data_IF_336105804107
#
_entry.id   IF_336105804107
#
_cell.length_a   1.000
_cell.length_b   1.000
_cell.length_c   1.000
_cell.angle_alpha   90.00
_cell.angle_beta   90.00
_cell.angle_gamma   90.00
#
_symmetry.space_group_name_H-M   'P 1'
#
loop_
_entity.id
_entity.type
_entity.pdbx_description
1 polymer ?
#
# COMPACT_ATOMS: atom_id res chain seq x y z
N UNK A 1 18.66 -19.43 15.02
CA UNK A 1 19.42 -19.31 13.40
C UNK A 1 18.79 -17.90 12.85
N UNK A 2 20.03 -17.69 12.89
CA UNK A 2 19.81 -16.21 12.19
C UNK A 2 20.26 -15.92 10.83
N UNK A 3 19.25 -16.08 9.86
CA UNK A 3 19.91 -15.29 8.81
C UNK A 3 20.17 -14.54 8.53
N UNK A 4 21.28 -14.11 7.22
CA UNK A 4 21.63 -12.72 7.02
C UNK A 4 21.31 -12.53 5.68
N UNK A 5 20.60 -11.58 5.21
CA UNK A 5 20.21 -11.12 4.16
C UNK A 5 20.84 -10.39 3.16
N UNK A 6 21.67 -10.39 2.26
CA UNK A 6 22.55 -9.28 1.46
C UNK A 6 21.85 -8.48 0.93
N UNK A 7 21.21 -7.51 1.02
CA UNK A 7 20.34 -6.44 -0.36
C UNK A 7 21.55 -5.65 -0.82
N UNK A 8 21.46 -5.30 -2.56
CA UNK A 8 21.62 -4.92 -3.42
C UNK A 8 20.27 -3.66 -3.85
N UNK A 9 20.72 -2.15 -4.29
CA UNK A 9 19.72 -1.76 -4.53
C UNK A 9 19.39 -1.43 -5.87
N UNK A 10 19.64 -2.42 -6.62
CA UNK A 10 19.40 -2.96 -8.15
C UNK A 10 17.88 -2.36 -8.82
N UNK A 11 16.93 -2.98 -8.16
CA UNK A 11 15.58 -2.81 -8.42
C UNK A 11 15.10 -1.34 -7.81
N UNK A 12 15.46 -0.49 -6.92
CA UNK A 12 15.13 0.47 -6.07
C UNK A 12 15.35 1.29 -6.98
N UNK A 13 14.90 2.57 -7.53
CA UNK A 13 15.45 3.96 -7.76
C UNK A 13 16.36 4.41 -6.32
N UNK A 14 17.74 4.81 -6.50
CA UNK A 14 18.65 5.27 -5.16
C UNK A 14 18.04 5.71 -4.53
N UNK A 15 18.69 5.96 -2.93
CA UNK A 15 18.18 6.97 -1.73
C UNK A 15 17.76 6.20 -0.71
N UNK A 16 18.16 7.47 0.15
CA UNK A 16 17.46 7.06 1.57
C UNK A 16 16.30 7.78 1.60
N UNK A 17 15.27 6.27 2.55
CA UNK A 17 14.29 7.01 3.23
C UNK A 17 14.19 7.47 4.74
N UNK A 18 14.34 8.43 4.92
CA UNK A 18 14.68 9.29 5.86
C UNK A 18 13.61 9.76 6.71
N UNK A 19 12.41 9.06 6.37
CA UNK A 19 11.31 9.02 7.41
C UNK A 19 11.36 7.59 8.56
N UNK A 20 10.47 7.66 9.91
CA UNK A 20 10.35 6.39 9.98
C UNK A 20 8.99 5.57 9.17
N UNK A 21 9.45 4.50 9.10
CA UNK A 21 8.17 3.55 7.95
C UNK A 21 7.35 3.44 9.58
N UNK A 22 6.00 3.02 8.71
CA UNK A 22 4.69 2.40 9.45
C UNK A 22 5.57 0.61 9.71
N UNK A 23 5.67 0.65 10.80
CA UNK A 23 5.88 -0.91 10.91
C UNK A 23 4.35 -1.82 11.18
N UNK A 24 4.47 -3.51 10.68
CA UNK A 24 3.56 -4.22 10.30
C UNK A 24 3.55 -5.43 10.85
N UNK A 25 3.30 -6.32 11.32
CA UNK A 25 3.29 -7.58 10.96
C UNK A 25 4.11 -8.43 9.86
N UNK A 26 5.33 -8.94 9.37
CA UNK A 26 5.64 -8.92 7.89
C UNK A 26 4.91 -10.56 7.00
N UNK A 27 4.30 -11.11 8.45
CA UNK A 27 3.17 -12.24 8.04
C UNK A 27 1.74 -11.84 7.33
N UNK A 28 1.40 -10.21 7.46
CA UNK A 28 0.88 -9.96 6.92
C UNK A 28 1.19 -9.36 5.56
N UNK A 29 1.96 -9.07 5.40
CA UNK A 29 2.15 -8.61 3.83
C UNK A 29 2.34 -9.57 2.65
N UNK A 30 0.92 -9.37 1.80
CA UNK A 30 1.03 -10.61 1.10
C UNK A 30 2.13 -10.55 -0.19
N UNK A 31 2.61 -11.29 -0.76
CA UNK A 31 3.54 -11.50 -2.01
C UNK A 31 2.56 -10.11 -2.85
N UNK A 32 3.43 -9.80 -3.50
CA UNK A 32 3.14 -8.63 -4.81
C UNK A 32 4.16 -8.77 -6.08
N UNK A 33 3.79 -7.98 -7.13
CA UNK A 33 4.49 -8.34 -8.42
C UNK A 33 5.42 -7.09 -8.16
N UNK A 34 4.79 -6.01 -7.55
CA UNK A 34 5.16 -4.38 -7.18
C UNK A 34 4.99 -4.02 -6.27
N UNK A 35 5.91 -3.56 -5.26
CA UNK A 35 5.81 -2.96 -4.34
C UNK A 35 5.76 -1.76 -3.87
N UNK A 36 5.94 -0.35 -4.96
CA UNK A 36 5.62 0.74 -4.67
C UNK A 36 4.47 0.80 -5.78
N UNK A 37 3.62 1.87 -4.80
CA UNK A 37 2.13 1.77 -5.42
C UNK A 37 2.21 3.69 -5.13
N UNK A 38 1.35 3.67 -6.05
CA UNK A 38 0.95 5.33 -6.29
C UNK A 38 -1.01 5.48 -5.68
N UNK A 39 -0.83 5.63 -4.80
CA UNK A 39 -2.52 5.52 -4.49
C UNK A 39 -3.25 6.45 -4.29
N UNK A 40 -3.99 7.52 -4.56
CA UNK A 40 -4.93 8.93 -4.44
C UNK A 40 -3.71 9.84 -4.34
N UNK A 41 -2.74 9.69 -4.76
CA UNK A 41 -1.42 10.96 -4.74
C UNK A 41 -0.25 10.46 -4.14
N UNK A 42 -0.79 9.62 -3.71
CA UNK A 42 0.33 9.54 -2.38
C UNK A 42 1.08 8.06 -2.97
N UNK A 43 2.39 8.49 -2.61
CA UNK A 43 3.59 7.05 -2.43
C UNK A 43 3.93 5.92 -1.73
N UNK A 44 3.20 4.74 -2.11
CA UNK A 44 3.54 3.88 -0.84
C UNK A 44 4.35 2.39 -1.71
N UNK A 45 5.44 2.35 -0.18
CA UNK A 45 6.00 1.68 -0.59
C UNK A 45 6.18 0.04 0.32
N UNK A 46 5.22 -0.90 0.05
CA UNK A 46 5.23 -2.41 0.85
C UNK A 46 6.47 -2.66 0.73
N UNK A 47 7.29 -2.55 1.99
CA UNK A 47 8.55 -3.97 1.87
C UNK A 47 7.89 -5.04 2.43
N UNK A 48 8.31 -5.93 2.36
CA UNK A 48 8.74 -7.76 2.55
C UNK A 48 8.92 -8.01 4.22
N UNK A 49 9.64 -7.18 4.41
CA UNK A 49 9.85 -7.01 5.57
C UNK A 49 8.70 -6.32 7.06
N UNK A 50 7.94 -6.14 6.47
CA UNK A 50 6.77 -5.13 7.60
C UNK A 50 7.02 -3.81 7.23
N UNK A 51 7.86 -3.53 7.11
CA UNK A 51 8.58 -2.24 6.94
C UNK A 51 7.02 -0.92 5.82
N UNK A 52 6.27 -0.58 6.28
CA UNK A 52 5.68 0.49 4.94
C UNK A 52 5.78 1.85 5.24
N UNK A 53 6.72 2.34 3.72
CA UNK A 53 6.92 4.00 3.72
C UNK A 53 5.32 4.75 3.01
N UNK A 54 5.39 5.90 3.17
CA UNK A 54 4.25 6.77 2.73
C UNK A 54 5.00 7.90 2.51
N UNK A 55 5.10 8.31 1.00
CA UNK A 55 5.65 9.54 0.85
C UNK A 55 4.74 10.82 0.03
N UNK A 56 4.48 11.86 -0.29
CA UNK A 56 3.78 12.72 -0.61
C UNK A 56 3.69 12.37 -2.09
N UNK A 57 4.79 11.61 -3.22
CA UNK A 57 4.72 11.39 -4.14
C UNK A 57 5.29 10.28 -4.40
N UNK A 58 5.52 9.27 -5.27
CA UNK A 58 6.39 8.13 -5.92
C UNK A 58 7.72 8.77 -6.39
N UNK A 59 8.94 9.16 -5.82
CA UNK A 59 9.89 9.15 -6.49
C UNK A 59 10.38 8.34 -7.53
N UNK A 60 10.41 8.34 -8.95
CA UNK A 60 10.49 7.52 -10.08
C UNK A 60 12.20 8.07 -10.22
N UNK A 61 12.40 9.01 -9.79
CA UNK A 61 13.86 9.23 -10.35
C UNK A 61 14.76 8.31 -10.33
N UNK A 62 15.94 8.24 -11.38
CA UNK A 62 16.44 6.93 -11.61
C UNK A 62 18.25 7.02 -10.32
N UNK A 63 18.60 8.70 -10.03
CA UNK A 63 18.96 9.02 -9.10
C UNK A 63 18.83 9.06 -7.59
N UNK A 64 17.48 8.94 -7.53
CA UNK A 64 17.16 8.44 -6.58
C UNK A 64 16.75 9.09 -5.11
N UNK A 65 15.88 10.18 -5.14
CA UNK A 65 15.26 11.42 -3.86
C UNK A 65 16.09 11.98 -2.74
N UNK A 66 17.49 11.71 -3.28
CA UNK A 66 18.51 12.91 -2.20
C UNK A 66 18.18 14.23 -2.50
N UNK A 67 17.21 14.41 -3.18
CA UNK A 67 16.83 16.36 -3.12
C UNK A 67 15.57 16.04 -2.87
N UNK A 68 14.66 16.23 -1.47
CA UNK A 68 13.93 16.69 -1.51
C UNK A 68 13.54 17.66 -0.74
N UNK A 69 13.99 18.74 -0.89
CA UNK A 69 13.55 20.14 -0.33
C UNK A 69 12.47 20.04 0.46
N UNK A 70 12.95 20.07 1.50
CA UNK A 70 11.81 20.14 3.00
C UNK A 70 11.24 21.31 3.20
N UNK A 71 11.50 22.43 2.53
CA UNK A 71 11.02 23.69 2.33
C UNK A 71 9.37 23.92 1.82
N UNK A 72 9.31 23.12 0.89
CA UNK A 72 8.36 23.17 0.69
C UNK A 72 6.98 22.99 1.57
N UNK A 73 6.08 23.88 1.62
CA UNK A 73 4.76 23.51 2.53
C UNK A 73 3.93 22.37 1.49
N UNK A 74 3.70 20.94 2.11
CA UNK A 74 2.93 20.56 1.45
C UNK A 74 1.75 20.39 1.54
N UNK A 75 0.54 20.94 0.55
CA UNK A 75 -0.68 21.02 0.53
C UNK A 75 -1.60 20.15 1.45
N UNK A 76 -2.42 20.80 2.38
CA UNK A 76 -3.23 20.33 3.18
C UNK A 76 -3.90 18.81 3.18
N UNK A 77 -4.53 18.86 1.75
CA UNK A 77 -5.14 17.80 0.82
C UNK A 77 -4.41 16.52 1.17
N UNK A 78 -2.83 16.74 0.60
CA UNK A 78 -1.99 15.76 0.30
C UNK A 78 -1.37 15.32 2.10
N UNK A 79 -1.47 16.32 3.02
CA UNK A 79 -1.17 15.73 4.56
C UNK A 79 -2.07 14.68 4.97
N UNK A 80 -3.50 14.83 4.73
CA UNK A 80 -4.88 14.45 5.07
C UNK A 80 -4.43 13.04 4.11
N UNK A 81 -4.26 13.15 2.94
CA UNK A 81 -4.30 11.62 2.20
C UNK A 81 -2.97 10.28 3.06
N UNK A 82 -2.27 11.81 3.30
CA UNK A 82 -0.94 10.79 4.07
C UNK A 82 -1.35 10.23 5.20
N UNK A 83 -2.02 10.92 6.00
CA UNK A 83 -2.46 10.50 7.43
C UNK A 83 -3.39 9.18 7.53
N UNK A 84 -4.52 9.40 6.44
CA UNK A 84 -5.52 8.27 6.10
C UNK A 84 -4.89 7.22 5.50
N UNK A 85 -3.99 7.15 4.60
CA UNK A 85 -3.35 5.91 4.72
C UNK A 85 -2.79 5.23 5.49
N UNK A 86 -1.91 6.06 6.61
CA UNK A 86 -1.42 5.29 7.79
C UNK A 86 -2.87 4.84 8.84
N UNK A 87 -3.44 5.37 8.49
CA UNK A 87 -4.92 5.16 9.60
C UNK A 87 -5.04 3.70 9.21
N UNK A 88 -5.74 3.82 7.86
CA UNK A 88 -6.32 2.92 7.11
C UNK A 88 -5.51 1.25 7.64
N UNK A 89 -4.12 1.59 7.35
CA UNK A 89 -3.25 0.58 7.46
C UNK A 89 -2.64 0.03 9.07
N UNK A 90 -2.75 0.66 9.67
CA UNK A 90 -2.88 0.51 11.09
C UNK A 90 -4.06 -0.28 11.72
N UNK A 91 -5.58 -0.05 10.69
CA UNK A 91 -6.56 -0.60 11.43
C UNK A 91 -6.63 -1.59 10.67
N UNK A 92 -5.70 -2.15 9.41
CA UNK A 92 -5.83 -3.07 8.67
C UNK A 92 -4.63 -4.67 9.27
N UNK A 93 -3.76 -3.70 9.94
CA UNK A 93 -3.03 -4.07 10.63
C UNK A 93 -3.85 -4.92 11.92
N UNK A 94 -4.45 -4.06 12.80
CA UNK A 94 -4.93 -4.52 14.01
C UNK A 94 -6.19 -5.64 13.42
N UNK A 95 -6.57 -5.82 12.39
CA UNK A 95 -7.83 -6.85 12.13
C UNK A 95 -7.14 -7.91 11.40
N UNK A 96 -6.03 -8.07 11.21
CA UNK A 96 -5.20 -9.27 11.11
C UNK A 96 -5.29 -9.26 9.24
N UNK A 97 -5.52 -8.18 8.49
CA UNK A 97 -5.64 -8.19 7.21
C UNK A 97 -4.60 -8.18 6.49
N UNK A 98 -4.36 -9.09 5.67
CA UNK A 98 -3.19 -8.66 4.50
C UNK A 98 -2.87 -7.63 3.77
N UNK A 99 -1.98 -6.99 3.67
CA UNK A 99 -1.58 -5.59 3.37
C UNK A 99 -0.98 -5.75 2.00
N UNK A 100 -1.45 -5.02 1.18
CA UNK A 100 -1.25 -4.81 -0.66
C UNK A 100 -2.23 -3.74 -1.03
N UNK A 101 -2.09 -4.03 -2.56
CA UNK A 101 -2.59 -2.74 -3.45
C UNK A 101 -4.00 -2.76 -3.37
N UNK A 102 -4.59 -4.27 -3.01
CA UNK A 102 -6.17 -3.94 -3.02
C UNK A 102 -6.77 -3.91 -1.68
N UNK A 103 -6.16 -4.31 -0.74
CA UNK A 103 -6.26 -3.60 0.54
C UNK A 103 -6.24 -2.95 1.00
N UNK A 104 -4.99 -1.47 0.38
CA UNK A 104 -5.01 -0.74 0.73
C UNK A 104 -5.88 0.58 0.44
N UNK A 105 -5.82 0.21 -1.05
CA UNK A 105 -7.17 1.15 -2.14
C UNK A 105 -8.66 0.68 -1.39
N UNK A 106 -8.84 -0.38 -1.03
CA UNK A 106 -10.45 -0.54 -0.48
C UNK A 106 -10.51 0.20 0.50
N UNK A 107 -9.54 0.03 1.45
CA UNK A 107 -9.57 0.27 2.49
C UNK A 107 -9.20 1.95 2.98
N UNK A 108 -8.64 2.65 1.99
CA UNK A 108 -8.47 4.14 1.59
C UNK A 108 -10.17 4.78 0.96
N UNK A 109 -10.55 3.84 0.25
CA UNK A 109 -11.87 4.45 -0.78
C UNK A 109 -12.82 4.28 0.46
N UNK A 110 -12.97 3.32 1.06
CA UNK A 110 -14.43 2.70 2.45
C UNK A 110 -14.19 4.27 3.08
N UNK A 111 -12.82 4.48 3.84
CA UNK A 111 -12.93 5.98 4.68
C UNK A 111 -13.45 7.25 4.22
N UNK A 112 -13.46 7.29 2.65
CA UNK A 112 -13.69 8.19 2.17
C UNK A 112 -14.80 8.89 2.95
N UNK A 113 -15.72 8.06 3.67
CA UNK A 113 -16.68 8.53 3.89
C UNK A 113 -16.35 9.37 5.26
N UNK A 114 -15.55 9.19 6.01
CA UNK A 114 -15.00 9.92 7.15
C UNK A 114 -14.09 10.58 7.35
N UNK A 115 -14.26 11.52 8.00
CA UNK A 115 -12.87 12.07 9.06
C UNK A 115 -11.53 11.47 8.89
N UNK A 116 -10.93 12.22 8.67
CA UNK A 116 -9.36 11.19 9.23
C UNK A 116 -9.44 11.05 10.29
N UNK A 117 -9.71 12.28 11.25
CA UNK A 117 -9.48 11.84 12.70
C UNK A 117 -10.44 10.75 13.60
N UNK A 118 -11.62 10.56 12.55
CA UNK A 118 -12.79 9.74 12.62
C UNK A 118 -12.49 7.85 12.67
N UNK A 119 -11.45 7.92 11.71
CA UNK A 119 -10.80 6.61 11.86
C UNK A 119 -9.40 6.14 12.89
N UNK A 120 -9.62 6.73 13.85
CA UNK A 120 -8.87 6.68 15.40
C UNK A 120 -9.83 5.53 15.89
N UNK A 121 -11.28 5.40 15.72
CA UNK A 121 -12.53 5.31 16.37
C UNK A 121 -12.65 3.83 16.27
N UNK A 122 -12.66 2.99 17.52
CA UNK A 122 -12.33 1.53 17.41
C UNK A 122 -14.22 1.26 16.72
N UNK A 123 -15.50 1.73 16.70
CA UNK A 123 -16.59 1.58 16.18
C UNK A 123 -16.39 2.39 14.47
N UNK A 124 -15.71 3.18 14.35
CA UNK A 124 -15.40 2.96 12.81
C UNK A 124 -15.14 2.19 11.89
N UNK A 125 -13.92 1.60 12.91
CA UNK A 125 -12.86 0.61 12.24
C UNK A 125 -14.23 -0.87 12.45
N UNK A 126 -14.87 -1.15 13.30
CA UNK A 126 -15.86 -2.19 12.96
C UNK A 126 -16.88 -2.05 11.97
N UNK A 127 -17.01 -1.05 11.78
CA UNK A 127 -17.90 -0.95 10.54
C UNK A 127 -17.60 -0.54 8.86
N UNK A 128 -16.43 -0.35 9.10
CA UNK A 128 -15.26 -0.52 7.86
C UNK A 128 -14.61 -1.84 7.65
N UNK A 129 -14.20 -2.53 8.55
CA UNK A 129 -13.60 -3.87 8.14
C UNK A 129 -14.70 -4.95 7.34
N UNK A 130 -15.78 -5.06 7.79
CA UNK A 130 -16.61 -5.92 6.98
C UNK A 130 -16.62 -5.36 5.30
N UNK A 131 -17.25 -4.00 5.22
CA UNK A 131 -17.07 -3.61 3.90
C UNK A 131 -16.04 -3.81 3.10
N UNK A 132 -14.82 -3.52 3.50
CA UNK A 132 -13.24 -3.42 3.43
C UNK A 132 -13.31 -5.33 3.07
N UNK A 133 -13.33 -5.76 2.89
CA UNK A 133 -13.27 -7.10 3.34
C UNK A 133 -14.19 -7.43 2.07
N UNK A 134 -15.62 -7.52 2.08
CA UNK A 134 -15.93 -7.43 0.92
C UNK A 134 -15.81 -7.05 -0.18
N UNK A 135 -15.12 -5.71 -0.43
CA UNK A 135 -14.76 -5.18 -1.36
C UNK A 135 -13.68 -5.93 -2.02
N UNK A 136 -12.55 -6.43 -0.86
CA UNK A 136 -11.37 -6.98 -1.10
C UNK A 136 -11.59 -8.57 -2.08
N UNK A 137 -12.79 -9.35 -1.35
CA UNK A 137 -12.83 -10.22 -2.29
C UNK A 137 -14.04 -9.99 -3.16
N UNK A 138 -14.51 -9.04 -4.05
CA UNK A 138 -14.96 -8.88 -4.96
C UNK A 138 -13.63 -8.62 -6.21
N UNK A 139 -13.10 -7.71 -5.20
CA UNK A 139 -11.93 -6.90 -6.40
C UNK A 139 -11.01 -8.53 -6.60
N UNK A 140 -10.74 -9.29 -5.72
CA UNK A 140 -10.23 -10.45 -5.96
C UNK A 140 -10.88 -11.12 -6.76
N UNK A 141 -11.93 -11.91 -6.92
CA UNK A 141 -12.43 -12.77 -7.60
C UNK A 141 -12.36 -11.72 -9.43
N UNK A 142 -12.72 -10.82 -9.14
CA UNK A 142 -12.56 -9.63 -10.40
C UNK A 142 -11.29 -10.21 -10.95
N UNK A 143 -9.88 -10.28 -10.82
CA UNK A 143 -8.59 -10.06 -10.77
C UNK A 143 -8.32 -11.92 -11.28
N UNK A 144 -9.09 -12.35 -10.74
CA UNK A 144 -8.78 -13.85 -11.02
C UNK A 144 -9.64 -14.27 -12.56
N UNK A 145 -10.22 -14.15 -12.54
CA UNK A 145 -11.45 -13.88 -13.75
C UNK A 145 -11.06 -12.99 -14.97
N UNK A 146 -9.84 -12.33 -14.92
CA UNK A 146 -9.18 -11.82 -15.71
C UNK A 146 -7.84 -12.36 -16.12
N UNK A 147 -7.38 -13.27 -15.60
CA UNK A 147 -5.86 -14.12 -15.36
C UNK A 147 -6.90 -15.52 -16.11
N UNK A 148 -7.89 -15.95 -15.78
CA UNK A 148 -8.43 -16.95 -16.65
C UNK A 148 -8.74 -16.66 -17.68
N UNK A 149 -9.29 -15.64 -18.14
CA UNK A 149 -9.50 -15.41 -19.67
C UNK A 149 -7.72 -14.77 -20.27
N UNK A 150 -6.90 -14.35 -19.90
CA UNK A 150 -5.54 -14.72 -20.12
C UNK A 150 -5.17 -15.19 -20.82
N UNK A 151 -4.94 -16.53 -19.97
CA UNK A 151 -4.77 -17.65 -19.98
C UNK A 151 -5.51 -18.56 -21.06
N UNK A 152 -6.98 -18.22 -20.93
CA UNK A 152 -7.28 -18.96 -22.44
C UNK A 152 -7.31 -18.62 -23.93
N UNK A 153 -6.92 -16.91 -23.45
CA UNK A 153 -6.50 -16.42 -25.39
C UNK A 153 -5.42 -16.93 -25.11
N UNK A 154 -4.14 -16.93 -24.49
CA UNK A 154 -2.86 -17.30 -25.15
C UNK A 154 -3.18 -19.10 -24.95
N UNK A 155 -3.65 -19.93 -24.48
CA UNK A 155 -3.73 -21.06 -25.17
C UNK A 155 -4.43 -20.85 -26.69
N UNK A 156 -5.48 -20.48 -26.77
CA UNK A 156 -6.45 -20.00 -28.69
C UNK A 156 -4.96 -19.34 -29.52
N UNK A 157 -4.23 -18.49 -29.06
CA UNK A 157 -3.03 -18.17 -29.90
C UNK A 157 -1.99 -19.44 -30.01
N UNK A 158 -2.11 -20.30 -29.10
CA UNK A 158 -0.81 -21.27 -29.15
C UNK A 158 -1.26 -22.37 -30.08
N UNK A 159 -2.64 -22.63 -30.31
CA UNK A 159 -3.26 -23.72 -31.20
C UNK A 159 -3.34 -22.90 -32.84
#
# INVERSE_FOLDING_TARGET
MTAILHLNNVNLPGGELRRKGLEVPPSLVKPQKEYMHEIYGVGVIVGCNGIIWISPALNTDPDGGYNTDFTSELPLDKRIALVRIAACLRMLARNLISIYDVSIMSAYSASLVYKVMELAHPEISSILVPKITDMIKAEEKRRALEKDREEAARKRRAL
#
